data_IF_771627791974
#
_entry.id   IF_771627791974
#
_cell.length_a   1.000
_cell.length_b   1.000
_cell.length_c   1.000
_cell.angle_alpha   90.00
_cell.angle_beta   90.00
_cell.angle_gamma   90.00
#
_symmetry.space_group_name_H-M   'P 1'
#
loop_
_entity.id
_entity.type
_entity.pdbx_description
1 polymer ?
#
# COMPACT_ATOMS: atom_id res chain seq x y z
N UNK A 1 5.18 -16.48 -21.14
CA UNK A 1 4.92 -15.99 -20.38
C UNK A 1 4.47 -15.54 -19.83
N UNK A 2 4.03 -15.16 -19.95
CA UNK A 2 3.51 -14.36 -19.38
C UNK A 2 2.61 -14.85 -18.14
N UNK A 3 3.16 -14.46 -17.38
CA UNK A 3 2.46 -14.61 -15.83
C UNK A 3 1.22 -13.91 -15.67
N UNK A 4 0.56 -13.39 -16.08
CA UNK A 4 -0.72 -12.63 -15.92
C UNK A 4 -0.77 -12.92 -14.45
N UNK A 5 -0.95 -14.06 -13.87
CA UNK A 5 -1.44 -13.87 -12.40
C UNK A 5 -0.22 -13.31 -11.44
N UNK A 6 0.78 -13.35 -12.02
CA UNK A 6 1.70 -12.33 -11.30
C UNK A 6 1.93 -11.18 -10.93
N UNK A 7 1.55 -10.40 -12.52
CA UNK A 7 1.78 -9.26 -12.75
C UNK A 7 0.11 -8.62 -12.16
N UNK A 8 -1.07 -9.64 -11.94
CA UNK A 8 -2.00 -9.08 -10.91
C UNK A 8 -1.92 -9.01 -9.78
N UNK A 9 -0.84 -10.14 -9.10
CA UNK A 9 -0.45 -10.68 -7.78
C UNK A 9 0.18 -8.76 -7.58
N UNK A 10 0.83 -8.41 -7.99
CA UNK A 10 2.05 -7.23 -7.79
C UNK A 10 1.13 -6.06 -8.28
N UNK A 11 -0.08 -5.60 -8.65
CA UNK A 11 -1.37 -4.74 -8.23
C UNK A 11 -1.75 -5.00 -7.11
N UNK A 12 -2.17 -5.81 -7.12
CA UNK A 12 -3.28 -5.91 -5.94
C UNK A 12 -2.07 -5.72 -4.80
N UNK A 13 -1.55 -6.03 -5.03
CA UNK A 13 -0.16 -6.08 -3.53
C UNK A 13 0.40 -4.46 -3.30
N UNK A 14 0.16 -4.46 -4.56
CA UNK A 14 1.04 -2.77 -4.71
C UNK A 14 -0.08 -1.62 -4.01
N UNK A 15 -1.00 -2.04 -4.41
CA UNK A 15 -2.36 -1.44 -4.10
C UNK A 15 -2.32 -1.34 -2.41
N UNK A 16 -2.24 -2.57 -1.91
CA UNK A 16 -2.62 -2.77 -0.49
C UNK A 16 -1.42 -1.80 0.10
N UNK A 17 -0.60 -2.08 -0.35
CA UNK A 17 0.60 -1.71 0.43
C UNK A 17 0.80 0.30 0.24
N UNK A 18 0.11 0.55 -0.54
CA UNK A 18 -0.18 1.96 -0.90
C UNK A 18 -1.12 2.78 0.14
N UNK A 19 -2.07 1.64 0.57
CA UNK A 19 -3.36 2.21 1.09
C UNK A 19 -2.40 1.88 2.54
N UNK A 20 -2.11 1.02 2.96
CA UNK A 20 -1.38 0.59 4.56
C UNK A 20 -0.51 1.90 5.46
N UNK A 21 0.22 2.01 4.03
CA UNK A 21 1.66 3.42 3.96
C UNK A 21 0.91 4.41 4.08
N UNK A 22 -0.05 4.34 3.73
CA UNK A 22 -1.18 5.92 3.82
C UNK A 22 -1.92 6.38 5.01
N UNK A 23 -2.41 5.01 5.79
CA UNK A 23 -3.17 5.31 6.81
C UNK A 23 -2.02 5.29 8.16
N UNK A 24 -0.77 4.36 7.57
CA UNK A 24 0.13 4.61 8.60
C UNK A 24 1.00 5.85 8.93
N UNK A 25 0.90 6.95 7.59
CA UNK A 25 1.50 8.26 7.99
C UNK A 25 0.40 9.04 8.21
N UNK A 26 -0.52 9.28 7.98
CA UNK A 26 -1.79 9.60 8.48
C UNK A 26 -1.91 9.70 9.99
N UNK A 27 -1.25 8.15 10.46
CA UNK A 27 -1.87 8.57 12.08
C UNK A 27 -0.21 8.82 12.86
N UNK A 28 0.41 8.92 12.18
CA UNK A 28 2.12 9.51 12.64
C UNK A 28 1.69 10.86 12.84
N UNK A 29 1.13 11.44 11.61
CA UNK A 29 1.36 12.66 11.33
C UNK A 29 0.18 13.41 12.54
N UNK A 30 -0.73 12.79 12.50
CA UNK A 30 -1.48 13.41 13.45
C UNK A 30 -0.93 13.12 14.95
N UNK A 31 -0.58 11.90 15.80
CA UNK A 31 0.14 12.03 16.48
C UNK A 31 1.49 12.85 16.86
N UNK A 32 1.67 13.36 16.07
CA UNK A 32 3.27 14.33 15.66
C UNK A 32 2.52 15.61 15.76
N UNK A 33 1.55 16.01 15.71
CA UNK A 33 0.82 17.37 15.38
C UNK A 33 0.17 17.56 17.23
N UNK A 34 -0.43 16.35 17.81
CA UNK A 34 -0.38 16.34 18.88
C UNK A 34 0.90 16.51 20.29
#
# INVERSE_FOLDING_TARGET
MKDHMFVETLIISSSFFAIAVILVASVLFLERKG
#
